data_IF_897765483188
#
_entry.id   IF_897765483188
#
_cell.length_a   1.000
_cell.length_b   1.000
_cell.length_c   1.000
_cell.angle_alpha   90.00
_cell.angle_beta   90.00
_cell.angle_gamma   90.00
#
_symmetry.space_group_name_H-M   'P 1'
#
loop_
_entity.id
_entity.type
_entity.pdbx_description
1 polymer ?
#
# COMPACT_ATOMS: atom_id res chain seq x y z
N UNK A 1 34.07 -51.68 -19.34
CA UNK A 1 33.07 -50.89 -18.97
C UNK A 1 31.89 -50.63 -19.79
N UNK A 2 31.11 -51.33 -18.88
CA UNK A 2 29.51 -50.79 -18.75
C UNK A 2 28.94 -50.04 -19.02
N UNK A 3 27.62 -50.31 -19.24
CA UNK A 3 26.67 -50.85 -19.11
C UNK A 3 25.49 -50.03 -19.97
N UNK A 4 24.59 -51.19 -20.60
CA UNK A 4 23.37 -50.43 -21.38
C UNK A 4 22.48 -50.91 -20.36
N UNK A 5 21.66 -49.94 -19.81
CA UNK A 5 20.70 -50.34 -19.03
C UNK A 5 18.76 -50.39 -20.14
N UNK A 6 18.42 -51.68 -19.96
CA UNK A 6 16.83 -52.16 -21.04
C UNK A 6 16.30 -51.70 -19.54
N UNK A 7 15.04 -51.42 -20.22
CA UNK A 7 13.82 -50.90 -19.80
C UNK A 7 13.40 -52.28 -19.83
N UNK A 8 12.25 -52.68 -18.53
CA UNK A 8 11.41 -53.73 -18.12
C UNK A 8 10.44 -53.37 -17.28
N UNK A 9 8.94 -53.38 -17.57
CA UNK A 9 7.87 -53.11 -16.85
C UNK A 9 7.26 -54.34 -16.14
N UNK A 10 7.02 -54.25 -14.71
CA UNK A 10 5.48 -54.08 -14.14
C UNK A 10 5.38 -54.14 -12.61
N UNK A 11 4.51 -53.27 -11.97
CA UNK A 11 2.93 -53.58 -11.89
C UNK A 11 3.08 -53.93 -10.23
N UNK A 12 1.69 -52.87 -9.84
CA UNK A 12 0.87 -53.68 -8.51
C UNK A 12 1.54 -52.65 -7.20
N UNK A 13 0.84 -52.05 -6.68
CA UNK A 13 0.97 -51.67 -5.12
C UNK A 13 -0.33 -50.28 -5.27
N UNK A 14 -1.42 -50.48 -5.11
CA UNK A 14 -2.47 -49.70 -4.85
C UNK A 14 -2.39 -48.89 -3.47
N UNK A 15 -2.59 -47.46 -2.63
CA UNK A 15 -3.07 -46.88 -1.64
C UNK A 15 -2.94 -45.65 -1.64
N UNK A 16 -4.77 -45.22 -1.87
CA UNK A 16 -4.81 -44.18 -0.99
C UNK A 16 -4.82 -42.65 -1.54
N UNK A 17 -5.90 -42.48 -2.20
CA UNK A 17 -6.26 -41.31 -2.77
C UNK A 17 -6.97 -40.87 -2.26
N UNK A 18 -6.72 -39.29 -1.04
CA UNK A 18 -7.00 -38.82 -0.27
C UNK A 18 -8.26 -37.65 -0.69
N UNK A 19 -9.20 -37.48 -1.02
CA UNK A 19 -10.21 -36.88 -1.45
C UNK A 19 -10.21 -35.59 -0.57
N UNK A 20 -10.02 -34.09 -1.43
CA UNK A 20 -9.91 -32.67 -1.27
C UNK A 20 -11.27 -32.41 -0.50
N UNK A 21 -11.52 -31.50 0.46
CA UNK A 21 -12.68 -31.16 1.02
C UNK A 21 -12.98 -30.02 -0.30
N UNK A 22 -14.13 -29.86 -0.86
CA UNK A 22 -14.88 -28.88 -1.55
C UNK A 22 -15.43 -28.11 -0.87
N UNK A 23 -15.64 -27.17 -0.89
CA UNK A 23 -15.89 -25.68 -0.42
C UNK A 23 -16.91 -25.17 -1.51
N UNK A 24 -18.28 -25.42 -0.27
CA UNK A 24 -19.46 -25.27 -1.52
C UNK A 24 -19.84 -23.45 -1.09
N UNK A 25 -19.75 -22.74 -2.06
CA UNK A 25 -20.24 -21.61 -2.31
C UNK A 25 -21.69 -21.38 -2.31
N UNK A 26 -22.45 -21.12 -1.25
CA UNK A 26 -23.79 -20.65 -0.81
C UNK A 26 -23.96 -19.85 0.25
N UNK A 27 -23.94 -18.45 0.50
CA UNK A 27 -25.14 -17.51 1.34
C UNK A 27 -24.92 -16.29 1.03
N UNK A 28 -25.59 -15.84 0.03
CA UNK A 28 -25.54 -14.37 0.09
C UNK A 28 -26.68 -13.80 0.60
N UNK A 29 -26.70 -12.62 0.89
CA UNK A 29 -27.48 -11.68 1.52
C UNK A 29 -28.36 -11.98 3.08
N UNK A 30 -28.57 -11.01 3.87
CA UNK A 30 -29.18 -10.14 4.54
C UNK A 30 -28.45 -9.10 5.28
N UNK A 31 -29.16 -7.96 5.45
CA UNK A 31 -29.23 -7.03 6.41
C UNK A 31 -27.76 -5.37 6.17
N UNK A 32 -28.18 -4.58 6.00
CA UNK A 32 -27.84 -3.34 5.77
C UNK A 32 -27.38 -2.50 7.30
N UNK A 33 -25.90 -2.34 7.77
CA UNK A 33 -25.77 -1.95 8.49
C UNK A 33 -24.92 -0.49 7.68
N UNK A 34 -25.37 1.05 7.96
CA UNK A 34 -24.30 1.63 7.66
C UNK A 34 -23.15 1.93 8.55
N UNK A 35 -22.00 1.17 8.59
CA UNK A 35 -21.05 0.88 9.43
C UNK A 35 -19.86 2.29 8.72
N UNK A 36 -20.12 3.25 9.55
CA UNK A 36 -18.94 4.34 9.32
C UNK A 36 -17.67 3.80 9.31
N UNK A 37 -16.80 3.30 8.48
CA UNK A 37 -15.99 2.35 8.41
C UNK A 37 -15.01 3.19 8.13
N UNK A 38 -14.16 3.40 9.54
CA UNK A 38 -12.83 3.47 9.94
C UNK A 38 -12.52 1.95 10.14
N UNK A 39 -12.57 1.04 8.82
CA UNK A 39 -11.71 -0.21 8.92
C UNK A 39 -9.96 -0.49 9.37
N UNK A 40 -9.75 -0.27 10.36
CA UNK A 40 -8.67 -0.85 11.30
C UNK A 40 -8.61 -1.96 10.64
N UNK A 41 -7.51 -2.11 9.45
CA UNK A 41 -6.66 -3.01 9.35
C UNK A 41 -5.85 -3.73 10.67
N UNK A 42 -6.28 -4.60 11.34
CA UNK A 42 -6.25 -5.69 12.81
C UNK A 42 -4.68 -6.26 12.50
N UNK A 43 -4.02 -5.39 12.03
CA UNK A 43 -2.44 -6.60 12.51
C UNK A 43 -2.19 -6.62 14.18
N UNK A 44 -0.97 -7.37 14.08
CA UNK A 44 -0.56 -7.88 15.48
C UNK A 44 -0.88 -6.36 16.24
N UNK A 45 -1.04 -6.77 17.40
CA UNK A 45 -1.39 -5.55 18.54
C UNK A 45 -0.07 -4.99 18.63
N UNK A 46 0.24 -3.80 17.72
CA UNK A 46 1.23 -3.03 17.95
C UNK A 46 0.75 -2.28 20.10
N UNK A 47 1.96 -2.06 20.52
CA UNK A 47 1.73 -1.72 22.07
C UNK A 47 2.13 -0.47 21.86
N UNK A 48 0.95 0.25 22.15
CA UNK A 48 1.01 1.58 22.05
C UNK A 48 2.08 2.25 22.64
N UNK A 49 3.06 3.06 22.86
CA UNK A 49 4.33 3.27 23.97
C UNK A 49 2.71 3.47 25.22
N UNK A 50 2.97 3.52 26.51
CA UNK A 50 2.89 4.56 27.73
C UNK A 50 1.90 5.96 27.51
N UNK A 51 1.49 6.42 28.26
CA UNK A 51 1.05 7.91 28.12
C UNK A 51 2.48 8.60 28.43
N UNK A 52 3.43 8.82 28.52
CA UNK A 52 4.62 9.30 28.88
C UNK A 52 5.51 9.33 27.25
N UNK A 53 5.95 7.82 26.85
CA UNK A 53 6.28 7.44 25.98
C UNK A 53 5.33 8.55 24.90
N UNK A 54 3.95 8.56 24.91
CA UNK A 54 3.09 9.15 23.85
C UNK A 54 3.71 10.59 24.11
N UNK A 55 4.05 11.32 24.86
CA UNK A 55 4.45 12.75 25.14
C UNK A 55 6.05 13.17 24.03
N UNK A 56 6.86 11.64 23.77
CA UNK A 56 7.80 12.21 23.31
C UNK A 56 7.55 12.53 21.65
N UNK A 57 6.17 12.41 21.49
CA UNK A 57 5.78 12.65 19.77
C UNK A 57 4.85 14.02 19.51
N UNK A 58 5.11 14.83 20.41
CA UNK A 58 5.37 16.32 20.32
C UNK A 58 5.88 16.67 19.92
N UNK A 59 7.57 16.31 20.04
CA UNK A 59 8.87 17.43 19.74
C UNK A 59 8.93 17.98 18.55
N UNK A 60 9.31 19.23 18.55
CA UNK A 60 9.46 20.27 17.02
C UNK A 60 10.15 19.30 15.80
N UNK A 61 10.88 18.32 16.05
CA UNK A 61 11.74 17.20 14.94
C UNK A 61 10.23 16.33 14.43
N UNK A 62 9.06 16.00 15.29
CA UNK A 62 8.38 14.81 14.66
C UNK A 62 7.22 15.67 14.06
N UNK A 63 7.04 16.97 14.34
CA UNK A 63 6.16 18.03 13.97
C UNK A 63 7.02 17.82 12.83
N UNK A 64 8.13 18.49 12.47
CA UNK A 64 8.61 19.23 11.38
C UNK A 64 9.38 17.92 10.14
N UNK A 65 9.46 16.34 10.61
CA UNK A 65 9.09 15.46 10.04
C UNK A 65 7.59 15.04 9.32
N UNK A 66 6.89 15.52 9.89
CA UNK A 66 5.18 15.18 9.29
C UNK A 66 4.54 16.25 8.37
N UNK A 67 5.21 17.50 8.99
CA UNK A 67 5.19 19.04 7.72
C UNK A 67 5.77 18.22 6.18
N UNK A 68 7.16 17.89 6.66
CA UNK A 68 8.06 17.10 5.48
C UNK A 68 7.19 16.16 4.80
N UNK A 69 6.63 15.00 5.01
CA UNK A 69 5.86 14.23 4.34
C UNK A 69 4.79 14.68 4.12
N UNK A 70 4.07 15.77 4.64
CA UNK A 70 3.07 16.85 3.77
C UNK A 70 3.40 17.44 2.85
N UNK A 71 4.43 17.79 3.00
CA UNK A 71 5.22 18.82 1.43
C UNK A 71 5.44 17.27 0.30
N UNK A 72 6.30 16.25 0.78
CA UNK A 72 6.71 15.70 -0.22
C UNK A 72 5.09 14.81 -1.02
N UNK A 73 4.31 14.33 -0.22
CA UNK A 73 2.62 14.02 -0.40
C UNK A 73 2.10 15.25 -2.04
N UNK A 74 2.72 16.53 -1.13
CA UNK A 74 1.94 17.23 -2.27
C UNK A 74 2.57 17.31 -3.91
N UNK A 75 4.00 17.07 -3.65
CA UNK A 75 5.12 17.36 -4.57
C UNK A 75 5.05 15.85 -5.43
N UNK A 76 5.08 15.35 -4.83
CA UNK A 76 4.96 13.78 -5.61
C UNK A 76 3.40 14.01 -7.01
N UNK A 77 2.21 14.56 -5.93
CA UNK A 77 0.99 14.47 -7.09
C UNK A 77 1.65 15.92 -8.01
N UNK A 78 2.48 17.12 -8.17
CA UNK A 78 2.30 17.91 -8.73
C UNK A 78 3.48 17.28 -9.85
N UNK A 79 4.19 16.35 -9.44
CA UNK A 79 5.34 15.51 -10.49
C UNK A 79 4.41 14.65 -11.36
N UNK A 80 3.65 14.23 -10.82
CA UNK A 80 2.67 13.09 -11.55
C UNK A 80 1.62 13.52 -12.38
N UNK A 81 1.32 14.61 -12.16
CA UNK A 81 0.35 15.71 -13.18
C UNK A 81 1.32 16.50 -13.92
N UNK A 82 2.40 17.00 -13.70
CA UNK A 82 3.18 17.05 -14.48
C UNK A 82 3.60 16.41 -15.60
N UNK A 83 3.80 15.09 -15.44
CA UNK A 83 4.19 13.60 -16.35
C UNK A 83 3.37 13.42 -16.89
N UNK A 84 2.44 13.58 -16.52
CA UNK A 84 0.94 12.79 -17.74
C UNK A 84 0.30 13.71 -18.04
N UNK A 85 0.67 14.80 -17.84
CA UNK A 85 0.19 15.90 -18.41
C UNK A 85 -1.63 15.82 -18.74
N UNK A 86 -1.98 15.86 -19.98
CA UNK A 86 -3.40 15.58 -20.10
C UNK A 86 -3.63 14.33 -20.09
N UNK A 87 -2.93 13.26 -19.87
CA UNK A 87 -3.44 12.24 -19.62
C UNK A 87 -3.62 12.17 -17.87
N UNK A 88 -3.52 13.13 -17.29
CA UNK A 88 -3.49 12.62 -15.86
C UNK A 88 -5.02 12.81 -15.52
N UNK A 89 -5.38 11.58 -14.13
CA UNK A 89 -6.61 11.24 -13.90
C UNK A 89 -7.26 12.45 -13.25
N UNK A 90 -8.25 12.73 -13.25
CA UNK A 90 -9.30 14.08 -12.07
C UNK A 90 -8.88 13.11 -10.73
N UNK A 91 -8.88 14.20 -9.86
CA UNK A 91 -8.72 14.52 -8.27
C UNK A 91 -9.79 13.02 -8.06
N UNK A 92 -9.64 12.26 -7.19
CA UNK A 92 -10.81 11.18 -6.71
C UNK A 92 -11.11 12.39 -5.66
N UNK A 93 -12.03 11.41 -5.09
CA UNK A 93 -13.01 11.92 -3.82
C UNK A 93 -13.19 11.08 -2.68
N UNK A 94 -12.40 11.76 -1.76
CA UNK A 94 -12.10 10.90 -0.12
C UNK A 94 -13.38 10.53 0.55
N UNK A 95 -13.03 10.18 1.57
CA UNK A 95 -13.73 10.03 2.61
C UNK A 95 -13.13 9.22 3.89
N UNK A 96 -13.81 9.55 5.21
CA UNK A 96 -12.82 8.79 6.65
C UNK A 96 -11.70 9.44 7.13
N UNK A 97 -10.76 10.35 6.14
CA UNK A 97 -9.46 10.75 5.92
C UNK A 97 -9.33 11.41 7.54
N UNK A 98 -9.99 12.48 8.51
CA UNK A 98 -9.71 13.09 8.55
C UNK A 98 -10.17 12.39 10.46
N UNK A 99 -8.98 12.61 11.45
CA UNK A 99 -8.50 11.39 12.49
C UNK A 99 -9.18 12.21 13.17
N UNK A 100 -9.44 11.20 14.75
CA UNK A 100 -10.00 11.86 15.83
C UNK A 100 -9.08 12.34 16.99
N UNK A 101 -7.87 11.61 16.33
CA UNK A 101 -7.06 11.71 17.58
C UNK A 101 -5.09 11.59 17.15
N UNK A 102 -4.09 11.66 17.48
CA UNK A 102 -2.70 11.54 17.24
C UNK A 102 -2.38 10.05 16.63
N UNK A 103 -2.82 9.42 17.53
CA UNK A 103 -3.06 8.27 17.45
C UNK A 103 -3.80 6.98 16.07
N UNK A 104 -4.43 7.58 16.43
CA UNK A 104 -5.55 7.58 15.01
C UNK A 104 -4.66 7.80 13.56
N UNK A 105 -4.66 9.15 13.40
CA UNK A 105 -3.33 10.26 12.60
C UNK A 105 -2.34 9.21 12.03
N UNK A 106 -1.42 8.55 13.38
CA UNK A 106 -0.37 8.22 13.00
C UNK A 106 -0.80 6.45 12.31
N UNK A 107 -1.29 6.01 13.12
CA UNK A 107 -1.75 4.66 12.42
C UNK A 107 -2.04 4.51 10.91
N UNK A 108 -3.00 5.82 10.24
CA UNK A 108 -3.40 5.75 9.13
C UNK A 108 -2.16 5.66 8.55
N UNK A 109 -1.15 7.00 8.56
CA UNK A 109 0.15 7.65 8.29
C UNK A 109 0.48 6.19 8.19
N UNK A 110 0.86 5.20 9.07
CA UNK A 110 1.36 4.00 8.97
C UNK A 110 1.15 2.80 7.63
N UNK A 111 0.22 3.04 7.58
CA UNK A 111 -0.56 2.55 6.56
C UNK A 111 -0.89 2.58 4.65
N UNK A 112 -0.50 3.64 5.13
CA UNK A 112 -0.84 4.54 3.83
C UNK A 112 0.70 4.62 3.13
N UNK A 113 1.79 4.99 3.56
CA UNK A 113 3.24 5.22 3.39
C UNK A 113 3.58 3.93 3.07
N UNK A 114 3.65 2.20 4.19
CA UNK A 114 3.76 1.17 3.91
C UNK A 114 3.08 0.40 2.52
N UNK A 115 1.70 1.15 2.08
CA UNK A 115 0.99 1.04 0.95
C UNK A 115 1.84 1.40 0.05
N UNK A 116 2.15 2.57 -0.39
CA UNK A 116 2.97 3.24 -1.14
C UNK A 116 4.04 2.24 -1.55
N UNK A 117 5.24 2.45 -0.49
CA UNK A 117 6.18 1.26 -0.98
C UNK A 117 5.81 0.11 -1.40
N UNK A 118 4.81 -0.48 -1.27
CA UNK A 118 4.57 -1.67 -1.73
C UNK A 118 3.91 -1.41 -3.10
N UNK A 119 3.04 -0.87 -3.44
CA UNK A 119 2.21 -0.72 -4.64
C UNK A 119 3.54 -0.01 -5.47
N UNK A 120 4.11 0.89 -5.18
CA UNK A 120 5.56 1.33 -6.49
C UNK A 120 6.49 -0.01 -6.70
N UNK A 121 6.55 -0.89 -5.50
CA UNK A 121 7.23 -2.42 -5.74
C UNK A 121 6.81 -3.08 -6.91
N UNK A 122 5.34 -3.26 -6.82
CA UNK A 122 4.71 -4.15 -7.15
C UNK A 122 4.71 -3.93 -8.68
N UNK A 123 4.58 -2.18 -8.91
CA UNK A 123 4.15 -1.81 -9.74
C UNK A 123 5.74 -1.80 -11.09
N UNK A 124 6.73 -1.48 -10.39
CA UNK A 124 8.09 -2.05 -10.99
C UNK A 124 8.32 -2.79 -12.26
N UNK A 125 7.86 -3.73 -11.71
CA UNK A 125 8.18 -4.91 -13.07
C UNK A 125 7.66 -4.60 -14.37
N UNK A 126 6.43 -3.72 -14.24
CA UNK A 126 5.22 -3.85 -15.38
C UNK A 126 5.69 -2.36 -16.06
N UNK A 127 6.59 -1.24 -15.48
CA UNK A 127 7.21 -0.44 -16.31
C UNK A 127 7.68 -0.59 -16.88
N UNK A 128 7.70 -0.09 -18.71
CA UNK A 128 8.14 -0.09 -19.78
C UNK A 128 9.39 0.63 -20.09
N UNK A 129 9.15 1.86 -19.79
CA UNK A 129 10.38 2.89 -19.76
C UNK A 129 10.99 3.33 -18.57
N UNK A 130 12.73 3.23 -18.93
CA UNK A 130 13.30 2.91 -18.15
C UNK A 130 13.50 4.52 -17.14
N UNK A 131 13.12 5.21 -17.66
CA UNK A 131 12.95 6.54 -17.50
C UNK A 131 11.86 7.11 -16.15
N UNK A 132 10.98 6.61 -16.57
CA UNK A 132 9.40 6.20 -16.11
C UNK A 132 9.65 5.30 -14.52
N UNK A 133 11.08 4.44 -14.73
CA UNK A 133 10.66 3.14 -13.89
C UNK A 133 12.15 3.68 -12.76
N UNK A 134 13.00 5.06 -12.95
CA UNK A 134 13.87 5.52 -12.42
C UNK A 134 12.89 6.60 -11.67
N UNK A 135 11.96 7.39 -12.15
CA UNK A 135 11.08 8.32 -11.31
C UNK A 135 10.39 7.55 -10.40
N UNK A 136 9.54 7.13 -10.36
CA UNK A 136 8.65 6.06 -9.78
C UNK A 136 9.54 5.21 -8.86
N UNK A 137 10.98 5.00 -8.88
CA UNK A 137 12.18 4.17 -7.60
C UNK A 137 12.54 5.78 -6.86
N UNK A 138 12.45 6.80 -7.53
CA UNK A 138 13.10 7.65 -6.92
C UNK A 138 11.45 8.33 -5.64
N UNK A 139 10.40 8.26 -6.16
CA UNK A 139 9.40 8.11 -4.89
C UNK A 139 8.97 7.36 -4.19
N UNK A 140 9.09 5.81 -4.52
CA UNK A 140 9.70 5.16 -3.50
C UNK A 140 10.28 4.75 -2.37
N UNK A 141 11.71 5.50 -2.66
CA UNK A 141 12.85 5.50 -1.93
C UNK A 141 11.92 6.73 -1.08
N UNK A 142 11.53 7.64 -1.22
CA UNK A 142 11.06 8.42 0.08
C UNK A 142 10.14 7.96 0.46
N UNK A 143 9.06 7.00 -0.10
CA UNK A 143 8.07 6.32 1.03
C UNK A 143 8.39 5.51 1.56
N UNK A 144 9.26 5.11 1.42
CA UNK A 144 10.66 3.70 2.02
C UNK A 144 10.61 4.40 3.46
N UNK A 145 11.44 5.93 3.11
CA UNK A 145 12.01 6.62 4.71
C UNK A 145 10.87 7.13 5.22
N UNK A 146 9.70 7.40 4.50
CA UNK A 146 8.36 8.00 5.62
C UNK A 146 8.58 6.48 6.69
N UNK A 147 7.55 5.20 5.82
CA UNK A 147 7.66 4.24 6.04
C UNK A 147 8.06 3.97 8.01
N UNK A 148 9.52 3.61 7.38
CA UNK A 148 11.02 3.30 7.82
C UNK A 148 10.84 4.58 9.70
N UNK A 149 10.78 5.72 8.93
CA UNK A 149 10.81 6.82 10.38
C UNK A 149 9.38 6.59 11.03
N UNK A 150 8.53 6.53 10.85
CA UNK A 150 7.23 6.15 11.26
C UNK A 150 7.49 5.19 12.03
N UNK A 151 7.79 3.84 11.84
CA UNK A 151 7.87 2.95 12.59
C UNK A 151 8.43 2.97 13.92
N UNK A 152 9.71 3.92 13.60
CA UNK A 152 10.78 4.22 14.84
C UNK A 152 9.83 5.21 15.93
N UNK A 153 8.81 5.97 15.54
CA UNK A 153 8.26 6.84 16.75
C UNK A 153 7.50 5.55 18.00
N UNK A 154 6.86 4.34 17.52
CA UNK A 154 6.15 3.60 17.85
C UNK A 154 7.34 2.48 18.94
N UNK A 155 8.42 2.54 19.01
CA UNK A 155 9.58 1.60 18.82
C UNK A 155 9.79 0.62 18.49
N UNK A 156 8.43 0.14 17.06
CA UNK A 156 8.57 -0.77 16.25
C UNK A 156 10.36 -0.97 15.34
N UNK A 157 9.99 -2.31 14.79
CA UNK A 157 11.70 -2.00 13.77
C UNK A 157 11.63 -1.98 12.51
N UNK A 158 12.60 -0.95 12.09
CA UNK A 158 12.41 -0.06 11.11
C UNK A 158 11.65 -0.70 9.92
N UNK A 159 11.99 -2.10 9.66
CA UNK A 159 11.27 -2.50 8.27
C UNK A 159 10.28 -3.42 8.40
N UNK A 160 8.92 -2.77 9.23
CA UNK A 160 7.76 -3.09 9.39
C UNK A 160 7.05 -2.91 8.11
N UNK A 161 6.33 -3.78 7.44
CA UNK A 161 5.47 -3.33 5.83
C UNK A 161 4.03 -3.21 6.90
N UNK A 162 2.89 -3.22 6.08
CA UNK A 162 1.87 -2.48 6.07
C UNK A 162 0.52 -3.97 6.78
N UNK A 163 1.64 -5.21 6.92
CA UNK A 163 0.77 -6.44 7.37
C UNK A 163 1.22 -6.80 8.70
N UNK A 164 2.11 -5.51 8.65
CA UNK A 164 3.36 -5.82 10.22
C UNK A 164 4.32 -7.02 10.33
N UNK A 165 4.84 -7.20 9.50
CA UNK A 165 5.53 -8.19 8.92
C UNK A 165 7.36 -7.18 9.02
N UNK A 166 8.33 -8.24 9.62
CA UNK A 166 9.45 -7.52 9.48
C UNK A 166 10.41 -8.17 8.35
N UNK A 167 10.78 -6.79 7.69
CA UNK A 167 11.16 -7.84 6.61
C UNK A 167 12.98 -7.69 6.40
N UNK A 168 14.04 -8.24 5.41
CA UNK A 168 15.12 -7.40 4.70
C UNK A 168 14.66 -7.42 3.61
N UNK A 169 13.82 -8.07 2.91
CA UNK A 169 13.26 -7.38 1.16
C UNK A 169 11.97 -7.09 1.17
N UNK A 170 11.60 -5.87 1.01
CA UNK A 170 10.01 -5.31 1.17
C UNK A 170 9.32 -6.15 -0.01
N UNK A 171 7.92 -6.17 0.41
CA UNK A 171 6.63 -7.06 -0.33
C UNK A 171 5.85 -6.10 -1.26
N UNK A 172 5.93 -6.77 -2.63
CA UNK A 172 5.55 -5.59 -3.89
C UNK A 172 3.94 -5.89 -3.60
N UNK A 173 3.26 -5.06 -3.94
CA UNK A 173 1.53 -5.12 -3.39
C UNK A 173 1.10 -5.44 -5.04
N UNK A 174 -0.06 -6.07 -4.88
CA UNK A 174 -0.84 -6.15 -6.30
C UNK A 174 -1.78 -5.28 -6.28
N UNK A 175 -2.25 -4.51 -7.26
CA UNK A 175 -3.42 -3.52 -7.81
C UNK A 175 -4.63 -3.98 -6.91
N UNK A 176 -4.26 -5.77 -6.52
CA UNK A 176 -5.98 -5.76 -5.37
C UNK A 176 -5.74 -5.53 -4.13
N UNK A 177 -4.39 -5.48 -3.92
CA UNK A 177 -4.45 -5.53 -2.31
C UNK A 177 -3.98 -4.11 -2.07
N UNK A 178 -3.66 -3.27 -3.07
CA UNK A 178 -3.71 -1.74 -3.22
C UNK A 178 -4.89 -1.07 -2.76
N UNK A 179 -6.00 -1.80 -3.64
CA UNK A 179 -6.97 -1.40 -3.70
C UNK A 179 -8.19 -1.98 -2.59
N UNK A 180 -7.50 -2.67 -1.87
CA UNK A 180 -7.98 -3.84 -0.50
C UNK A 180 -7.58 -2.37 0.68
N UNK A 181 -6.42 -1.98 0.74
CA UNK A 181 -5.86 -1.09 1.58
C UNK A 181 -6.28 0.61 1.26
N UNK A 182 -6.20 0.87 0.44
CA UNK A 182 -6.98 2.40 0.33
C UNK A 182 -8.04 2.73 0.04
N UNK A 183 -8.82 1.27 -0.51
CA UNK A 183 -10.40 1.56 -1.54
C UNK A 183 -11.46 2.24 -0.21
N UNK A 184 -11.03 2.00 1.25
CA UNK A 184 -11.96 2.32 2.47
C UNK A 184 -12.07 3.68 2.41
N UNK A 185 -10.85 4.46 2.38
CA UNK A 185 -10.89 5.80 1.78
C UNK A 185 -11.19 6.48 0.40
N UNK A 186 -11.19 5.82 -0.73
CA UNK A 186 -11.30 6.49 -1.48
C UNK A 186 -13.24 6.49 -1.90
N UNK A 187 -14.07 7.29 -1.86
CA UNK A 187 -15.83 7.84 -2.18
C UNK A 187 -16.00 7.43 -3.69
N UNK A 188 -14.79 8.11 -4.55
CA UNK A 188 -15.70 8.22 -5.73
C UNK A 188 -13.89 8.29 -6.43
N UNK A 189 -13.78 7.60 -7.71
CA UNK A 189 -12.61 7.81 -8.38
C UNK A 189 -13.00 9.03 -9.40
N UNK A 190 -13.89 9.84 -9.44
CA UNK A 190 -14.40 11.20 -10.09
C UNK A 190 -14.43 11.09 -11.69
N UNK A 191 -14.68 9.79 -12.05
CA UNK A 191 -14.45 9.57 -13.71
C UNK A 191 -13.70 9.12 -14.12
N UNK A 192 -11.85 9.27 -13.10
CA UNK A 192 -11.01 8.83 -13.46
C UNK A 192 -10.88 7.15 -13.94
N UNK A 193 -9.86 6.63 -14.27
CA UNK A 193 -9.54 4.97 -14.65
C UNK A 193 -9.20 4.71 -13.48
N UNK A 194 -9.79 3.19 -13.61
CA UNK A 194 -9.80 2.11 -12.44
C UNK A 194 -8.37 2.24 -12.08
N UNK A 195 -8.17 2.34 -10.82
CA UNK A 195 -6.98 2.32 -9.78
C UNK A 195 -6.60 0.34 -10.29
N UNK A 196 -5.94 0.05 -11.17
CA UNK A 196 -5.14 -0.66 -11.87
C UNK A 196 -4.25 -0.86 -12.83
N UNK A 197 -3.85 -1.70 -13.45
CA UNK A 197 -2.96 -1.49 -14.54
C UNK A 197 -2.45 -3.25 -14.96
N UNK A 198 -1.99 -3.80 -16.09
CA UNK A 198 -1.80 -5.05 -16.83
C UNK A 198 -0.36 -5.20 -16.02
N UNK A 199 -0.45 -6.42 -15.86
CA UNK A 199 1.06 -6.86 -15.84
C UNK A 199 2.37 -6.85 -16.55
N UNK A 200 1.93 -6.81 -17.71
CA UNK A 200 2.70 -7.11 -19.20
C UNK A 200 3.49 -5.93 -19.24
N UNK A 201 4.52 -5.45 -19.32
CA UNK A 201 5.30 -4.12 -19.76
C UNK A 201 4.81 -3.58 -21.09
N UNK A 202 4.17 -2.46 -21.16
CA UNK A 202 3.91 -1.50 -22.33
C UNK A 202 4.08 -0.18 -22.41
N UNK A 203 4.58 1.21 -23.30
CA UNK A 203 4.15 2.15 -23.06
C UNK A 203 2.45 2.61 -22.62
N UNK A 204 1.26 2.04 -22.93
CA UNK A 204 -0.09 2.19 -22.82
C UNK A 204 -0.07 2.10 -21.23
N UNK A 205 0.78 1.07 -20.72
CA UNK A 205 0.52 0.40 -19.33
C UNK A 205 1.37 1.63 -18.42
N UNK A 206 2.42 2.39 -18.85
CA UNK A 206 3.22 3.14 -17.98
C UNK A 206 2.19 4.39 -17.86
N UNK A 207 1.21 4.41 -18.95
CA UNK A 207 0.23 5.86 -18.62
C UNK A 207 -0.54 5.10 -17.39
N UNK A 208 -1.32 3.87 -17.65
CA UNK A 208 -2.04 3.39 -16.56
C UNK A 208 -1.11 3.08 -14.78
N UNK A 209 -0.13 3.07 -15.03
CA UNK A 209 0.56 2.67 -13.78
C UNK A 209 0.99 4.79 -12.97
N UNK A 210 1.09 5.67 -14.33
CA UNK A 210 1.41 6.06 -13.55
C UNK A 210 -0.07 7.14 -13.16
N UNK A 211 -1.19 6.52 -13.87
CA UNK A 211 -2.70 7.46 -13.21
C UNK A 211 -3.06 6.27 -11.88
N UNK A 212 -2.45 5.07 -11.81
CA UNK A 212 -2.70 4.52 -10.38
C UNK A 212 -2.32 4.97 -9.36
N UNK A 213 -0.76 5.33 -9.45
CA UNK A 213 0.48 5.98 -8.37
C UNK A 213 -0.15 7.43 -8.46
N UNK A 214 -0.56 8.21 -9.19
CA UNK A 214 -1.55 9.26 -9.14
C UNK A 214 -2.73 9.19 -7.86
N UNK A 215 -3.34 8.42 -8.08
CA UNK A 215 -4.55 7.85 -6.97
C UNK A 215 -4.05 7.42 -5.60
N UNK A 216 -2.92 7.12 -5.34
CA UNK A 216 -2.61 7.04 -4.18
C UNK A 216 -2.04 8.31 -3.40
N UNK A 217 -1.07 9.00 -4.37
CA UNK A 217 -0.61 10.12 -4.09
C UNK A 217 -1.59 11.54 -3.64
N UNK A 218 -2.57 10.99 -4.31
CA UNK A 218 -4.02 12.31 -3.82
C UNK A 218 -4.45 11.74 -2.70
N UNK A 219 -4.58 10.72 -2.46
CA UNK A 219 -4.89 10.14 -1.11
C UNK A 219 -4.42 10.31 0.04
N UNK A 220 -3.07 10.03 0.08
CA UNK A 220 -1.82 10.90 0.95
C UNK A 220 -1.49 12.11 1.41
N UNK A 221 -1.35 12.90 0.04
CA UNK A 221 -1.97 13.93 0.43
C UNK A 221 -2.86 14.90 0.79
N UNK A 222 -4.45 14.97 0.37
CA UNK A 222 -5.25 14.94 1.03
C UNK A 222 -5.06 14.86 2.42
N UNK A 223 -5.06 13.11 3.06
CA UNK A 223 -4.92 12.92 4.84
C UNK A 223 -4.08 13.63 4.85
N UNK A 224 -2.34 13.91 4.18
CA UNK A 224 -1.53 15.01 5.58
C UNK A 224 -2.49 16.24 5.31
N UNK A 225 -2.81 17.24 4.26
CA UNK A 225 -3.57 18.26 4.17
C UNK A 225 -4.21 18.64 5.34
N UNK A 226 -5.35 17.76 5.51
CA UNK A 226 -6.33 17.30 6.75
C UNK A 226 -5.93 17.38 7.93
N UNK A 227 -4.45 16.48 8.11
CA UNK A 227 -4.52 16.22 9.50
C UNK A 227 -3.36 16.61 10.16
N UNK A 228 -2.24 16.87 9.63
CA UNK A 228 -0.77 17.47 9.68
C UNK A 228 -1.24 18.97 10.63
N UNK A 229 -2.06 19.62 10.61
CA UNK A 229 -2.27 20.84 11.39
C UNK A 229 -2.54 21.06 12.47
N UNK A 230 -3.38 19.82 12.60
CA UNK A 230 -4.29 19.31 14.20
C UNK A 230 -3.68 18.53 14.49
N UNK A 231 -2.46 17.82 14.39
CA UNK A 231 -1.98 16.63 15.05
C UNK A 231 -0.09 16.80 15.40
N UNK A 232 -0.11 18.11 14.49
CA UNK A 232 1.65 17.99 14.42
C UNK A 232 1.55 19.62 14.95
N UNK A 233 1.43 19.76 15.98
CA UNK A 233 1.89 21.25 16.54
C UNK A 233 2.69 21.75 17.39
#
# INVERSE_FOLDING_TARGET
MSKAVQADRSIAGERGEAVRPEVTRRNFLSQGAVLTSAAALAGPAVLWPSRAEAQGFGGNQTRLNFQDIQRHENDHVRFLVNALGAAARPKPTFQGLLQSNFRAFFKVSQDLENTGVGAYLGAAPAIFSPQILAAAGSIALIEGRHAGWLNTLVNARLTVNVFGEEQSFERPLTPAEVRALAGPFIASLNGGPPVDYDPAPSPANDIAILNFALALEYLEAEFYNLNVDLFAK
#
